data_IF_885584793994
#
_entry.id   IF_885584793994
#
_cell.length_a   1.000
_cell.length_b   1.000
_cell.length_c   1.000
_cell.angle_alpha   90.00
_cell.angle_beta   90.00
_cell.angle_gamma   90.00
#
_symmetry.space_group_name_H-M   'P 1'
#
loop_
_entity.id
_entity.type
_entity.pdbx_description
1 polymer ?
#
# COMPACT_ATOMS: atom_id res chain seq x y z
N UNK A 1 21.53 8.42 0.56
CA UNK A 1 20.73 7.72 1.65
C UNK A 1 20.44 5.91 1.26
N UNK A 2 19.83 5.34 1.68
CA UNK A 2 19.82 4.43 1.93
C UNK A 2 18.24 3.59 1.98
N UNK A 3 17.65 2.55 1.36
CA UNK A 3 16.51 2.12 1.44
C UNK A 3 16.77 1.25 2.62
N UNK A 4 15.97 1.58 3.42
CA UNK A 4 15.82 1.11 5.22
C UNK A 4 14.87 -0.49 5.39
N UNK A 5 13.62 -0.19 4.11
CA UNK A 5 12.73 -1.30 4.13
C UNK A 5 11.57 -1.20 2.98
N UNK A 6 11.53 -2.11 2.75
CA UNK A 6 10.58 -2.94 1.50
C UNK A 6 9.23 -3.88 1.73
N UNK A 7 8.24 -3.16 1.46
CA UNK A 7 7.27 -3.92 1.67
C UNK A 7 5.88 -3.89 0.53
N UNK A 8 5.91 -5.32 0.25
CA UNK A 8 4.80 -5.89 -0.49
C UNK A 8 3.54 -5.89 0.13
N UNK A 9 2.52 -5.33 -0.70
CA UNK A 9 1.14 -5.79 0.46
C UNK A 9 0.60 -6.84 -0.74
N UNK A 10 0.05 -7.60 -0.90
CA UNK A 10 0.07 -8.46 -2.05
C UNK A 10 -1.84 -8.51 -2.20
N UNK A 11 -2.20 -8.55 -1.01
CA UNK A 11 -4.01 -8.22 -0.91
C UNK A 11 -4.31 -6.64 -0.04
N UNK A 12 -5.27 -6.03 -1.15
CA UNK A 12 -5.31 -4.70 -0.64
C UNK A 12 -5.91 -4.63 0.69
N UNK A 13 -5.50 -3.66 1.74
CA UNK A 13 -6.06 -4.24 2.87
C UNK A 13 -5.38 -5.14 4.12
N UNK A 14 -4.99 -6.20 3.88
CA UNK A 14 -4.36 -6.69 4.89
C UNK A 14 -2.73 -6.61 4.57
N UNK A 15 -2.09 -7.05 5.39
CA UNK A 15 -1.00 -7.11 6.05
C UNK A 15 0.06 -7.14 5.02
N UNK A 16 1.09 -6.52 5.32
CA UNK A 16 2.37 -6.48 4.19
C UNK A 16 3.08 -7.28 4.17
N UNK A 17 3.82 -7.90 3.67
CA UNK A 17 5.54 -8.51 4.25
C UNK A 17 6.39 -7.39 3.59
N UNK A 18 7.51 -7.76 4.79
CA UNK A 18 8.62 -6.66 4.85
C UNK A 18 9.49 -8.12 3.91
N UNK A 19 10.06 -7.50 2.70
CA UNK A 19 11.20 -8.15 1.87
C UNK A 19 12.42 -7.87 2.00
N UNK A 20 13.52 -8.59 1.76
CA UNK A 20 15.15 -8.33 1.10
C UNK A 20 14.79 -7.20 0.38
N UNK A 21 14.27 -7.79 -1.08
CA UNK A 21 14.54 -7.60 -2.51
C UNK A 21 13.05 -8.03 -2.93
N UNK A 22 12.53 -7.49 -3.69
CA UNK A 22 11.94 -7.11 -4.87
C UNK A 22 11.91 -6.91 -6.29
N UNK A 23 11.56 -7.60 -7.21
CA UNK A 23 10.98 -7.03 -9.12
C UNK A 23 10.73 -5.75 -8.52
N UNK A 24 11.23 -4.52 -9.77
CA UNK A 24 10.48 -3.66 -9.34
C UNK A 24 9.68 -3.68 -11.06
N UNK A 25 8.59 -3.01 -11.42
CA UNK A 25 7.60 -2.77 -12.25
C UNK A 25 7.18 -1.81 -12.44
N UNK A 26 6.57 -1.26 -13.85
CA UNK A 26 5.75 -0.29 -13.88
C UNK A 26 4.31 -0.04 -12.99
N UNK A 27 4.02 -1.22 -12.78
CA UNK A 27 2.56 -1.04 -11.87
C UNK A 27 2.70 -1.39 -10.19
N UNK A 28 4.48 -1.72 -9.93
CA UNK A 28 4.83 -1.93 -8.67
C UNK A 28 5.34 -2.44 -8.21
N UNK A 29 6.00 -2.99 -6.97
CA UNK A 29 6.62 -4.10 -6.94
C UNK A 29 5.89 -5.38 -6.80
N UNK A 30 6.86 -6.37 -7.00
CA UNK A 30 5.98 -7.85 -7.76
C UNK A 30 5.16 -8.19 -6.85
N UNK A 31 3.91 -8.44 -6.98
CA UNK A 31 3.08 -8.91 -6.43
C UNK A 31 2.20 -8.11 -5.71
N UNK A 32 2.61 -6.85 -5.53
CA UNK A 32 2.02 -5.83 -4.69
C UNK A 32 0.45 -5.63 -5.33
N UNK A 33 -0.56 -5.39 -4.47
CA UNK A 33 -1.61 -4.51 -4.20
C UNK A 33 -2.75 -5.99 -6.09
N UNK A 34 -1.98 -7.42 -5.91
CA UNK A 34 -2.48 -7.77 -6.85
C UNK A 34 -3.68 -8.73 -6.68
N UNK A 35 -4.33 -8.64 -5.44
CA UNK A 35 -5.21 -9.05 -4.52
C UNK A 35 -6.69 -7.79 -4.41
N UNK A 36 -7.88 -8.07 -3.82
CA UNK A 36 -8.23 -7.13 -3.46
C UNK A 36 -9.50 -7.85 -2.95
N UNK A 37 -10.46 -7.73 -2.06
CA UNK A 37 -11.40 -8.55 -1.19
C UNK A 37 -12.38 -7.34 -1.67
N UNK A 38 -13.87 -7.93 -2.09
CA UNK A 38 -15.07 -7.21 -2.47
C UNK A 38 -15.87 -7.43 -2.06
N UNK A 39 -17.54 -6.48 -1.76
CA UNK A 39 -18.62 -7.11 -1.30
C UNK A 39 -19.31 -7.55 -2.48
N UNK A 40 -20.93 -8.03 -1.67
CA UNK A 40 -21.67 -8.53 -2.87
C UNK A 40 -22.16 -7.71 -4.11
N UNK A 41 -21.60 -6.48 -3.84
CA UNK A 41 -21.91 -5.62 -4.92
C UNK A 41 -20.77 -5.07 -5.77
N UNK A 42 -19.56 -5.94 -5.32
CA UNK A 42 -18.10 -5.77 -6.32
C UNK A 42 -17.49 -4.71 -5.76
N UNK A 43 -17.84 -3.98 -4.93
CA UNK A 43 -17.04 -2.94 -4.06
C UNK A 43 -16.24 -3.03 -3.32
N UNK A 44 -14.79 -2.85 -3.27
CA UNK A 44 -13.97 -3.01 -2.64
C UNK A 44 -13.95 -2.92 -1.19
N UNK A 45 -13.19 -3.71 -0.26
CA UNK A 45 -13.60 -3.35 0.89
C UNK A 45 -12.33 -3.14 1.91
N UNK A 46 -11.67 -2.41 2.77
CA UNK A 46 -10.83 -1.98 3.22
C UNK A 46 -10.87 -2.03 4.73
N UNK A 47 -9.45 -1.94 5.58
CA UNK A 47 -9.75 -1.50 6.70
C UNK A 47 -10.65 -0.51 7.82
N UNK A 48 -11.12 0.68 6.67
CA UNK A 48 -11.62 1.63 6.39
C UNK A 48 -13.18 1.10 7.02
N UNK A 49 -13.88 -0.28 6.51
CA UNK A 49 -15.16 -0.11 6.86
C UNK A 49 -15.10 -1.92 7.86
N UNK A 50 -14.10 -2.22 7.67
CA UNK A 50 -13.42 -3.60 8.44
C UNK A 50 -11.78 -3.81 9.23
N UNK A 51 -11.61 -3.00 10.00
CA UNK A 51 -10.64 -2.74 10.72
C UNK A 51 -9.76 -4.17 10.68
N UNK A 52 -10.58 -4.90 11.38
CA UNK A 52 -9.92 -6.82 11.43
C UNK A 52 -9.37 -7.03 10.40
N UNK A 53 -9.55 -6.15 9.12
CA UNK A 53 -8.61 -6.98 7.58
C UNK A 53 -6.78 -6.82 8.48
N UNK A 54 -6.70 -6.23 9.29
CA UNK A 54 -5.02 -5.71 9.12
C UNK A 54 -4.80 -7.74 10.11
N UNK A 55 -5.29 -7.98 10.83
CA UNK A 55 -5.11 -9.20 11.37
C UNK A 55 -4.82 -10.52 10.62
N UNK A 56 -5.28 -9.96 9.19
CA UNK A 56 -4.63 -11.41 8.36
C UNK A 56 -3.33 -11.37 8.23
N UNK A 57 -2.89 -11.90 8.32
CA UNK A 57 -0.74 -12.51 7.97
C UNK A 57 -1.05 -12.69 6.13
N UNK A 58 -0.47 -12.24 5.54
CA UNK A 58 0.01 -12.83 4.18
C UNK A 58 1.16 -13.50 4.05
N UNK A 59 1.78 -14.42 3.01
CA UNK A 59 2.86 -14.64 2.85
C UNK A 59 3.14 -15.12 1.46
N UNK A 60 4.09 -15.40 0.84
CA UNK A 60 4.36 -15.68 -0.98
C UNK A 60 5.30 -16.94 -0.63
N UNK A 61 4.82 -17.57 -1.37
CA UNK A 61 5.70 -19.13 -1.33
C UNK A 61 6.19 -19.28 -3.24
N UNK A 62 6.65 -19.68 -3.83
CA UNK A 62 7.03 -19.80 -5.29
C UNK A 62 5.62 -20.41 -5.70
N UNK A 63 4.63 -20.53 -5.24
CA UNK A 63 3.77 -20.73 -5.68
C UNK A 63 1.86 -20.53 -5.50
N UNK A 64 2.60 -20.14 -4.44
CA UNK A 64 1.23 -19.99 -3.41
C UNK A 64 1.21 -18.24 -2.46
N UNK A 65 -0.07 -17.52 -2.80
CA UNK A 65 -0.84 -16.55 -1.91
C UNK A 65 -1.05 -17.63 -0.33
N UNK A 66 -0.32 -17.42 1.06
CA UNK A 66 -1.29 -18.07 1.58
C UNK A 66 -1.30 -16.72 3.03
N UNK A 67 -2.68 -17.01 3.28
CA UNK A 67 -3.45 -16.02 4.24
C UNK A 67 -3.36 -17.18 5.76
N UNK A 68 -3.21 -16.47 6.48
CA UNK A 68 -3.43 -17.09 7.72
C UNK A 68 -3.88 -15.66 8.71
N UNK A 69 -4.55 -16.25 9.80
CA UNK A 69 -5.45 -16.21 11.08
C UNK A 69 -5.18 -16.83 12.44
N UNK A 70 -5.02 -16.01 13.53
CA UNK A 70 -5.10 -17.07 15.02
C UNK A 70 -6.32 -18.04 15.01
N UNK A 71 -7.23 -17.73 14.42
CA UNK A 71 -8.90 -18.55 14.27
C UNK A 71 -8.58 -19.75 13.72
N UNK A 72 -8.17 -19.76 12.52
CA UNK A 72 -8.75 -20.54 12.00
C UNK A 72 -7.08 -20.94 11.02
N UNK A 73 -6.98 -22.59 10.30
CA UNK A 73 -5.79 -23.06 9.77
C UNK A 73 -5.99 -22.09 8.46
N UNK A 74 -4.41 -21.92 8.13
CA UNK A 74 -3.69 -21.23 7.12
C UNK A 74 -4.32 -21.94 5.57
N UNK A 75 -4.73 -20.67 4.81
CA UNK A 75 -4.98 -21.07 3.13
C UNK A 75 -4.23 -20.66 2.17
N UNK A 76 -4.00 -21.73 1.50
CA UNK A 76 -2.93 -21.46 0.15
C UNK A 76 -3.73 -20.84 -1.29
N UNK A 77 -3.66 -20.34 -2.07
CA UNK A 77 -4.46 -19.79 -2.94
C UNK A 77 -3.15 -20.13 -4.37
N UNK A 78 -3.02 -20.80 -5.12
CA UNK A 78 -2.26 -20.60 -6.18
C UNK A 78 -2.22 -19.41 -7.01
N UNK A 79 -0.79 -19.00 -7.11
CA UNK A 79 -0.44 -17.89 -7.95
C UNK A 79 -0.31 -18.26 -9.36
N UNK A 80 -0.88 -19.41 -10.03
CA UNK A 80 -1.69 -19.44 -11.59
C UNK A 80 -3.11 -18.58 -11.40
N UNK A 81 -2.76 -18.34 -12.56
CA UNK A 81 -4.16 -17.04 -12.76
C UNK A 81 -5.38 -18.10 -13.10
N UNK A 82 -6.70 -18.33 -11.89
CA UNK A 82 -7.46 -18.71 -12.14
C UNK A 82 -8.01 -18.61 -13.83
N UNK A 83 -9.01 -20.08 -13.81
CA UNK A 83 -9.67 -19.84 -15.03
C UNK A 83 -11.25 -19.57 -15.00
N UNK A 84 -12.13 -18.77 -15.44
CA UNK A 84 -13.58 -18.60 -14.74
C UNK A 84 -13.49 -17.33 -16.12
N UNK A 85 -15.01 -16.41 -16.01
CA UNK A 85 -15.22 -14.96 -16.15
C UNK A 85 -14.89 -14.09 -15.08
N UNK A 86 -13.99 -13.33 -16.24
CA UNK A 86 -14.11 -11.79 -15.56
C UNK A 86 -15.21 -11.41 -15.00
N UNK A 87 -14.60 -10.18 -13.95
CA UNK A 87 -16.12 -9.76 -13.07
C UNK A 87 -15.43 -8.60 -12.86
N UNK A 88 -16.63 -7.34 -13.06
CA UNK A 88 -16.40 -6.28 -13.36
C UNK A 88 -16.28 -5.38 -11.69
N UNK A 89 -14.80 -5.01 -11.29
CA UNK A 89 -15.12 -4.23 -9.84
C UNK A 89 -14.35 -2.99 -9.68
N UNK A 90 -14.93 -2.67 -8.46
CA UNK A 90 -14.70 -1.27 -8.16
C UNK A 90 -13.64 -0.99 -7.63
N UNK A 91 -12.82 -0.29 -7.50
CA UNK A 91 -12.02 0.83 -6.76
C UNK A 91 -11.76 1.93 -7.07
N UNK A 92 -12.28 2.50 -5.87
CA UNK A 92 -13.01 3.90 -5.40
C UNK A 92 -13.73 4.92 -6.82
N UNK A 93 -13.54 5.50 -7.75
CA UNK A 93 -13.99 5.51 -9.13
C UNK A 93 -14.01 5.45 -10.20
N UNK A 94 -13.17 4.10 -10.27
CA UNK A 94 -12.20 3.24 -11.23
C UNK A 94 -13.01 2.16 -11.25
N UNK A 95 -13.12 1.00 -11.98
CA UNK A 95 -13.95 0.13 -12.47
C UNK A 95 -13.08 -0.80 -13.07
N UNK A 96 -12.49 -1.95 -12.64
CA UNK A 96 -11.55 -3.17 -13.43
C UNK A 96 -11.88 -4.15 -13.72
N UNK A 97 -11.44 -5.28 -14.59
CA UNK A 97 -11.57 -6.22 -14.72
C UNK A 97 -11.05 -7.06 -13.81
N UNK A 98 -11.44 -8.33 -13.40
CA UNK A 98 -10.77 -8.85 -11.88
C UNK A 98 -11.47 -10.47 -12.10
N UNK A 99 -10.66 -11.50 -11.71
CA UNK A 99 -11.31 -12.91 -11.77
C UNK A 99 -11.49 -13.20 -10.15
N UNK A 100 -12.44 -13.34 -9.98
CA UNK A 100 -12.44 -14.27 -8.43
C UNK A 100 -11.55 -15.66 -8.00
N UNK A 101 -11.07 -15.69 -6.92
CA UNK A 101 -10.64 -16.72 -6.05
C UNK A 101 -11.73 -17.88 -5.80
N UNK A 102 -11.07 -18.91 -5.24
CA UNK A 102 -12.37 -19.74 -4.98
C UNK A 102 -12.72 -19.08 -3.98
N UNK A 103 -14.49 -19.79 -3.69
CA UNK A 103 -15.43 -19.37 -2.88
C UNK A 103 -15.16 -20.17 -1.43
N UNK A 104 -14.24 -20.79 -1.05
CA UNK A 104 -13.16 -21.66 0.19
C UNK A 104 -12.28 -20.21 0.93
N UNK A 105 -11.68 -19.81 -0.07
CA UNK A 105 -11.34 -18.24 0.18
C UNK A 105 -12.62 -17.53 1.42
N UNK A 106 -13.32 -16.87 0.50
CA UNK A 106 -14.91 -16.16 1.21
C UNK A 106 -15.32 -17.15 2.60
N UNK A 107 -15.29 -18.33 2.63
CA UNK A 107 -15.67 -18.96 3.93
C UNK A 107 -14.98 -18.99 4.69
N UNK A 108 -13.48 -18.91 4.23
CA UNK A 108 -12.36 -18.83 5.19
C UNK A 108 -12.21 -17.42 5.77
N UNK A 109 -12.09 -16.33 4.98
CA UNK A 109 -12.50 -15.14 5.28
C UNK A 109 -14.01 -14.99 6.49
N UNK A 110 -14.62 -15.67 6.40
CA UNK A 110 -16.28 -15.49 7.19
C UNK A 110 -15.28 -16.35 8.55
N UNK A 111 -15.00 -17.32 8.53
CA UNK A 111 -14.71 -18.24 9.49
C UNK A 111 -13.42 -17.36 10.34
N UNK A 112 -12.71 -16.92 9.80
CA UNK A 112 -11.36 -15.94 10.86
C UNK A 112 -11.81 -14.60 11.43
N UNK A 113 -12.79 -13.78 10.59
CA UNK A 113 -13.26 -12.33 11.17
C UNK A 113 -14.46 -12.13 11.14
N UNK A 114 -15.32 -13.48 11.38
CA UNK A 114 -16.76 -13.72 11.73
C UNK A 114 -17.62 -12.57 11.22
N UNK A 115 -19.15 -12.97 11.12
CA UNK A 115 -20.10 -12.37 10.37
C UNK A 115 -20.05 -11.01 9.64
N UNK A 116 -18.90 -10.25 10.21
CA UNK A 116 -18.41 -9.25 9.87
C UNK A 116 -17.91 -9.45 8.61
N UNK A 117 -17.34 -10.48 7.89
CA UNK A 117 -16.33 -10.56 6.89
C UNK A 117 -17.52 -11.55 5.77
N UNK A 118 -18.77 -11.54 6.12
CA UNK A 118 -20.25 -12.14 5.24
C UNK A 118 -19.73 -11.66 4.27
N UNK A 119 -20.48 -12.86 3.13
CA UNK A 119 -20.20 -12.12 1.78
C UNK A 119 -19.16 -10.94 1.16
N UNK A 120 -17.95 -11.19 1.90
CA UNK A 120 -16.45 -10.60 1.30
C UNK A 120 -16.18 -11.80 0.31
N UNK A 121 -15.47 -11.81 -0.96
CA UNK A 121 -15.33 -12.23 -1.58
C UNK A 121 -13.82 -11.88 -2.16
N UNK A 122 -12.48 -12.51 -2.60
CA UNK A 122 -11.74 -12.45 -2.66
C UNK A 122 -11.57 -12.76 -4.63
N UNK A 123 -10.46 -11.19 -5.08
CA UNK A 123 -10.87 -11.47 -6.15
C UNK A 123 -8.84 -10.92 -6.89
N UNK A 124 -9.01 -11.45 -8.13
CA UNK A 124 -7.35 -11.27 -8.26
C UNK A 124 -7.62 -9.85 -9.73
N UNK A 125 -6.73 -8.90 -9.90
CA UNK A 125 -6.43 -8.50 -11.19
C UNK A 125 -6.15 -9.15 -12.13
N UNK A 126 -7.48 -8.97 -13.55
CA UNK A 126 -6.91 -9.36 -14.75
C UNK A 126 -5.80 -9.18 -15.56
N UNK A 127 -4.90 -10.10 -15.97
CA UNK A 127 -3.58 -9.30 -16.50
C UNK A 127 -4.07 -8.81 -17.82
N UNK A 128 -5.11 -9.59 -18.52
CA UNK A 128 -5.71 -9.01 -19.54
C UNK A 128 -6.26 -7.29 -19.42
N UNK A 129 -6.34 -6.59 -18.52
CA UNK A 129 -6.71 -5.55 -18.03
C UNK A 129 -5.57 -4.64 -17.66
N UNK A 130 -5.58 -3.18 -17.92
CA UNK A 130 -5.09 -2.00 -17.84
C UNK A 130 -5.98 -0.97 -16.86
N UNK A 131 -4.86 -0.77 -15.58
CA UNK A 131 -5.64 0.44 -14.56
C UNK A 131 -4.69 1.67 -14.78
N UNK A 132 -5.26 2.88 -15.75
CA UNK A 132 -4.29 3.80 -15.84
C UNK A 132 -4.61 4.85 -14.22
N UNK A 133 -2.93 5.25 -13.81
CA UNK A 133 -2.95 6.65 -12.63
C UNK A 133 -3.46 7.73 -12.97
N UNK A 134 -4.20 8.55 -12.26
CA UNK A 134 -4.35 9.82 -12.50
C UNK A 134 -3.66 10.70 -13.35
N UNK A 135 -4.35 10.74 -14.65
CA UNK A 135 -3.19 11.99 -15.35
C UNK A 135 -2.94 13.12 -14.90
N UNK A 136 -3.68 14.04 -13.88
CA UNK A 136 -2.89 14.98 -13.54
C UNK A 136 -1.52 15.67 -12.65
N UNK A 137 -0.94 14.30 -12.69
CA UNK A 137 0.04 14.40 -12.22
C UNK A 137 1.51 13.88 -12.73
N UNK A 138 1.19 13.20 -14.19
CA UNK A 138 1.80 12.75 -14.77
C UNK A 138 2.79 13.28 -15.80
N UNK A 139 2.60 14.63 -15.94
CA UNK A 139 3.23 15.40 -17.01
C UNK A 139 3.11 14.72 -18.03
N UNK A 140 1.86 14.82 -18.40
CA UNK A 140 1.57 14.00 -19.97
C UNK A 140 2.52 12.51 -20.41
N UNK A 141 3.34 11.60 -19.54
CA UNK A 141 3.02 10.31 -18.95
C UNK A 141 1.71 9.33 -18.79
N UNK A 142 2.42 8.19 -18.88
CA UNK A 142 0.94 7.25 -19.01
C UNK A 142 1.97 6.36 -17.39
N UNK A 143 0.98 5.93 -16.61
CA UNK A 143 1.71 5.12 -15.50
C UNK A 143 0.22 4.25 -15.09
N UNK A 144 0.62 2.99 -14.90
CA UNK A 144 -0.69 1.92 -14.27
C UNK A 144 -0.18 1.66 -13.29
N UNK A 145 -1.23 0.84 -12.29
CA UNK A 145 -1.36 0.13 -10.92
C UNK A 145 -2.20 -1.05 -11.13
N UNK A 146 -2.19 -1.94 -10.37
CA UNK A 146 -3.06 -2.44 -10.06
C UNK A 146 -4.41 -1.97 -9.29
N UNK A 147 -4.62 -2.96 -7.71
CA UNK A 147 -5.65 -1.83 -6.85
C UNK A 147 -5.24 -1.60 -5.60
N UNK A 148 -3.63 -0.79 -5.65
CA UNK A 148 -3.55 0.27 -5.23
C UNK A 148 -4.26 1.86 -5.19
N UNK A 149 -4.38 2.67 -4.00
CA UNK A 149 -5.15 3.46 -4.08
C UNK A 149 -5.40 4.41 -5.18
N UNK A 150 -3.85 4.96 -5.85
CA UNK A 150 -4.13 5.62 -7.12
C UNK A 150 -3.09 5.46 -7.39
N UNK A 151 -1.58 5.23 -7.02
CA UNK A 151 -0.11 4.97 -7.61
C UNK A 151 0.55 3.63 -7.34
N UNK A 152 1.82 3.09 -8.14
CA UNK A 152 2.11 2.16 -7.97
C UNK A 152 2.71 2.00 -6.76
N UNK A 153 3.49 3.16 -5.83
CA UNK A 153 4.34 2.81 -5.67
C UNK A 153 4.17 4.34 -4.20
N UNK A 154 4.29 3.83 -2.29
CA UNK A 154 4.56 5.12 -1.61
C UNK A 154 5.46 4.88 -1.19
N UNK A 155 6.42 5.87 -0.98
CA UNK A 155 7.62 6.29 -0.34
C UNK A 155 7.89 7.41 0.82
N UNK A 156 8.63 6.99 1.55
CA UNK A 156 8.14 7.72 3.02
C UNK A 156 10.20 7.60 3.49
N UNK A 157 9.89 8.78 4.17
CA UNK A 157 11.63 8.69 5.31
C UNK A 157 11.68 8.30 6.73
N UNK A 158 12.52 7.93 6.99
CA UNK A 158 12.83 7.35 8.54
C UNK A 158 12.49 8.65 9.63
N UNK A 159 13.20 10.15 8.98
CA UNK A 159 13.03 11.63 9.46
C UNK A 159 11.58 11.91 9.72
N UNK A 160 10.68 11.50 8.58
CA UNK A 160 9.33 11.90 8.31
C UNK A 160 8.06 11.52 9.78
N UNK A 161 8.76 9.94 9.55
CA UNK A 161 8.02 9.22 10.87
C UNK A 161 8.74 9.59 12.43
N UNK A 162 9.62 10.09 12.29
CA UNK A 162 10.25 10.66 13.75
C UNK A 162 9.72 11.72 13.83
N UNK A 163 9.86 13.43 13.01
CA UNK A 163 9.39 14.09 13.49
C UNK A 163 7.56 13.79 13.21
N UNK A 164 6.64 13.21 13.13
CA UNK A 164 5.09 12.82 13.47
C UNK A 164 5.24 12.42 14.85
N UNK A 165 6.26 11.09 14.94
CA UNK A 165 6.15 10.71 16.55
C UNK A 165 6.67 11.76 18.14
N UNK A 166 7.56 12.67 17.62
CA UNK A 166 7.67 13.45 18.13
C UNK A 166 7.09 14.45 18.52
N UNK A 167 5.71 14.60 17.44
CA UNK A 167 4.77 15.51 17.65
C UNK A 167 3.49 14.75 18.42
N UNK A 168 3.17 13.75 18.42
CA UNK A 168 2.53 12.64 19.19
C UNK A 168 2.74 12.57 20.57
N UNK A 169 3.87 12.45 20.66
CA UNK A 169 4.38 12.48 22.10
C UNK A 169 4.27 13.60 22.95
N UNK A 170 4.63 15.07 22.24
CA UNK A 170 4.45 16.09 22.64
C UNK A 170 3.01 16.59 23.01
N UNK A 171 2.07 15.79 22.39
CA UNK A 171 0.81 16.47 22.49
C UNK A 171 -0.14 15.04 23.53
N UNK A 172 0.93 14.01 24.05
CA UNK A 172 0.84 13.16 25.10
C UNK A 172 0.07 11.87 24.44
N UNK A 173 0.38 11.80 23.01
CA UNK A 173 0.20 10.40 22.55
C UNK A 173 1.04 9.45 22.15
N UNK A 174 0.55 8.20 21.97
CA UNK A 174 2.26 7.33 21.39
C UNK A 174 2.69 7.26 20.59
N UNK A 175 3.84 7.14 20.23
CA UNK A 175 4.04 6.73 18.35
C UNK A 175 3.85 5.93 17.66
N UNK A 176 3.86 6.34 16.61
CA UNK A 176 2.90 4.87 15.35
C UNK A 176 3.80 4.06 15.07
N UNK A 177 4.03 3.00 14.41
CA UNK A 177 5.14 2.29 13.68
C UNK A 177 4.88 2.77 12.21
N UNK A 178 5.98 2.40 11.03
CA UNK A 178 5.91 3.13 9.71
C UNK A 178 4.39 2.06 9.45
N UNK A 179 4.49 0.91 9.76
CA UNK A 179 3.30 -0.05 8.97
C UNK A 179 1.95 1.18 9.19
N UNK A 180 1.91 1.81 9.97
CA UNK A 180 0.50 2.64 9.57
C UNK A 180 -0.14 3.49 8.21
N UNK A 181 1.17 3.83 8.20
CA UNK A 181 1.09 4.29 6.85
C UNK A 181 1.46 3.49 5.33
N UNK A 182 1.44 2.37 5.45
CA UNK A 182 1.73 0.98 4.26
C UNK A 182 2.72 1.09 3.22
N UNK A 183 3.90 1.74 3.50
CA UNK A 183 4.29 2.61 2.08
C UNK A 183 5.50 1.06 1.46
N UNK A 184 5.73 1.34 0.53
CA UNK A 184 6.27 0.20 -0.48
C UNK A 184 8.10 0.44 0.25
N UNK A 185 8.48 1.67 -0.01
CA UNK A 185 9.93 1.86 0.15
C UNK A 185 10.24 2.73 1.70
N UNK A 186 10.75 2.52 2.26
CA UNK A 186 11.22 3.31 3.29
C UNK A 186 12.28 3.51 3.08
N UNK A 187 13.38 4.86 2.98
CA UNK A 187 14.17 5.26 2.76
C UNK A 187 15.16 6.53 3.93
N UNK A 188 16.71 6.09 4.49
CA UNK A 188 17.07 6.41 5.51
C UNK A 188 17.57 8.08 5.03
N UNK A 189 16.66 8.84 6.22
CA UNK A 189 16.89 10.29 5.90
C UNK A 189 16.52 11.04 7.53
N UNK A 190 17.66 11.67 7.80
CA UNK A 190 17.34 12.26 9.23
C UNK A 190 16.91 13.83 9.00
N UNK A 191 16.40 14.61 7.68
CA UNK A 191 15.96 15.51 7.48
C UNK A 191 13.99 14.95 7.64
N UNK A 192 13.44 16.04 7.97
CA UNK A 192 11.80 15.61 8.31
C UNK A 192 11.36 15.83 6.73
N UNK A 193 10.34 15.18 6.54
CA UNK A 193 9.90 15.79 5.02
C UNK A 193 10.74 16.35 3.77
N UNK A 194 12.27 15.42 4.41
CA UNK A 194 12.78 15.78 2.84
C UNK A 194 11.87 15.15 1.82
N UNK A 195 11.44 13.81 1.51
CA UNK A 195 10.78 13.49 0.18
C UNK A 195 9.87 14.26 -0.24
N UNK A 196 9.11 15.40 0.63
CA UNK A 196 8.68 16.31 -0.49
C UNK A 196 9.08 17.33 -1.21
N UNK A 197 10.57 17.38 -0.96
CA UNK A 197 10.94 17.85 -2.05
C UNK A 197 11.88 17.27 -3.19
N UNK A 198 11.59 15.86 -3.03
CA UNK A 198 11.93 15.23 -4.24
C UNK A 198 11.21 15.14 -5.91
N UNK A 199 12.02 15.66 -6.72
CA UNK A 199 11.39 14.88 -8.10
C UNK A 199 11.44 13.33 -8.49
N UNK A 200 12.99 13.19 -7.81
CA UNK A 200 13.48 11.73 -8.54
C UNK A 200 14.06 10.92 -7.37
N UNK A 201 13.78 9.61 -7.24
CA UNK A 201 14.63 8.95 -6.62
C UNK A 201 15.24 7.91 -7.49
N UNK A 202 16.42 7.67 -7.41
CA UNK A 202 17.29 7.11 -8.50
C UNK A 202 18.41 5.78 -7.51
N UNK A 203 18.50 4.56 -8.05
CA UNK A 203 19.81 4.24 -7.33
C UNK A 203 20.07 2.97 -8.91
N UNK A 204 21.40 2.22 -8.56
CA UNK A 204 21.99 1.36 -10.11
C UNK A 204 20.35 0.43 -10.33
N UNK A 205 20.11 0.87 -11.61
CA UNK A 205 19.19 0.16 -12.73
C UNK A 205 18.04 0.40 -12.36
N UNK A 206 17.49 1.48 -11.41
CA UNK A 206 16.02 1.94 -11.73
C UNK A 206 16.00 3.40 -11.17
N UNK A 207 15.16 4.04 -11.52
CA UNK A 207 14.48 5.24 -11.15
C UNK A 207 13.00 5.23 -11.34
N UNK A 208 12.68 6.12 -9.87
CA UNK A 208 11.74 6.37 -9.38
C UNK A 208 11.18 8.24 -9.53
N UNK A 209 10.18 8.66 -10.34
CA UNK A 209 9.47 9.82 -10.26
C UNK A 209 8.63 9.88 -9.17
N UNK A 210 8.95 10.66 -8.16
CA UNK A 210 7.66 11.37 -7.20
C UNK A 210 6.37 12.58 -7.55
N UNK A 211 5.35 12.03 -7.64
CA UNK A 211 4.34 12.60 -8.24
C UNK A 211 3.60 13.56 -7.25
N UNK A 212 3.28 13.28 -6.50
CA UNK A 212 2.00 13.99 -5.17
C UNK A 212 2.13 13.81 -4.14
N UNK A 213 2.38 14.41 -3.01
CA UNK A 213 1.76 13.75 -1.79
C UNK A 213 0.51 13.11 -1.54
N UNK A 214 1.51 11.37 -0.75
CA UNK A 214 0.26 10.94 -0.45
C UNK A 214 -0.79 11.53 0.60
N UNK A 215 -2.03 11.89 0.56
CA UNK A 215 -3.19 12.21 1.50
C UNK A 215 -3.70 11.24 2.21
N UNK A 216 -3.63 11.25 3.46
CA UNK A 216 -3.83 9.67 4.18
C UNK A 216 -5.22 9.83 4.91
N UNK A 217 -5.39 8.59 5.48
CA UNK A 217 -7.31 8.02 5.20
C UNK A 217 -6.97 7.31 7.07
N UNK A 218 -8.42 7.68 7.34
CA UNK A 218 -8.66 6.40 8.39
C UNK A 218 -8.01 5.38 8.62
N UNK A 219 -7.18 4.74 7.40
CA UNK A 219 -6.77 3.09 7.68
C UNK A 219 -5.91 3.81 8.99
N UNK A 220 -4.79 4.42 8.86
CA UNK A 220 -3.89 5.31 9.15
C UNK A 220 -3.83 5.35 11.21
N UNK A 221 -5.06 5.00 10.91
CA UNK A 221 -5.84 4.83 12.49
C UNK A 221 -5.74 3.87 13.06
N UNK A 222 -5.52 2.52 12.43
CA UNK A 222 -5.45 1.27 12.63
C UNK A 222 -4.54 0.74 13.01
N UNK A 223 -4.20 -0.32 13.77
CA UNK A 223 -3.52 -0.88 14.83
C UNK A 223 -3.19 -2.21 13.38
N UNK A 224 -2.09 -1.84 13.20
CA UNK A 224 -1.64 -3.49 11.80
C UNK A 224 -1.84 -5.01 12.55
N UNK A 225 -1.64 -4.63 13.78
CA UNK A 225 -1.21 -5.95 14.58
C UNK A 225 -2.41 -6.13 15.35
N UNK A 226 -3.41 -5.62 15.82
CA UNK A 226 -3.99 -5.98 16.34
C UNK A 226 -5.82 -5.54 15.69
N UNK A 227 -5.56 -4.97 14.73
CA UNK A 227 -7.08 -4.38 14.28
C UNK A 227 -7.80 -3.66 14.64
N UNK A 228 -7.15 -3.30 15.75
CA UNK A 228 -8.26 -1.75 16.41
C UNK A 228 -7.81 -0.43 16.21
N UNK A 229 -8.82 0.08 16.70
CA UNK A 229 -8.68 2.03 17.05
C UNK A 229 -7.76 1.96 18.38
N UNK A 230 -6.75 1.98 18.79
CA UNK A 230 -6.49 2.84 19.82
C UNK A 230 -6.73 4.06 20.07
N UNK A 231 -6.72 5.27 19.70
CA UNK A 231 -6.54 6.21 19.81
C UNK A 231 -7.48 6.93 18.58
N UNK A 232 -8.71 7.64 18.84
CA UNK A 232 -9.69 7.89 17.57
C UNK A 232 -8.83 9.25 17.45
N UNK A 233 -8.75 9.46 15.61
CA UNK A 233 -8.08 10.35 14.99
C UNK A 233 -6.64 10.81 14.67
N UNK A 234 -5.92 9.85 15.69
CA UNK A 234 -4.57 9.79 15.32
C UNK A 234 -3.74 8.35 14.75
N UNK A 235 -2.94 8.99 13.72
CA UNK A 235 -2.37 9.85 13.41
C UNK A 235 -2.50 11.28 12.94
N UNK A 236 -3.66 11.26 12.00
CA UNK A 236 -4.54 12.09 11.10
C UNK A 236 -4.50 13.27 11.74
N UNK A 237 -5.19 13.35 12.87
CA UNK A 237 -5.53 14.76 13.51
C UNK A 237 -3.89 15.52 14.14
N UNK A 238 -2.70 14.99 14.01
CA UNK A 238 -1.54 15.21 14.23
C UNK A 238 -0.90 15.43 12.79
N UNK A 239 -0.73 14.84 11.90
CA UNK A 239 -0.48 14.98 10.80
C UNK A 239 -1.41 16.67 9.81
N UNK A 240 -2.47 16.65 10.10
CA UNK A 240 -3.57 17.76 10.08
C UNK A 240 -2.80 18.99 10.23
N UNK A 241 -2.12 19.05 11.98
CA UNK A 241 -1.30 20.05 12.89
C UNK A 241 -0.10 19.94 12.28
N UNK A 242 0.29 19.80 12.04
CA UNK A 242 1.87 19.66 11.54
C UNK A 242 1.57 20.18 9.35
N UNK A 243 0.87 20.31 9.28
CA UNK A 243 0.60 20.88 7.90
C UNK A 243 1.29 21.04 6.69
N UNK A 244 2.37 19.50 6.87
CA UNK A 244 3.85 19.82 5.67
C UNK A 244 3.26 20.30 3.99
N UNK A 245 1.45 20.09 3.95
CA UNK A 245 1.57 20.69 2.49
C UNK A 245 0.22 21.90 2.60
N UNK A 246 1.09 23.31 2.80
CA UNK A 246 -0.11 23.75 3.27
C UNK A 246 -1.22 24.03 2.19
N UNK A 247 -0.45 24.08 0.56
CA UNK A 247 -1.36 24.23 -0.07
C UNK A 247 -2.89 23.07 -0.82
N UNK A 248 -2.17 21.74 -0.10
CA UNK A 248 -3.04 20.67 -0.43
C UNK A 248 -4.23 20.53 0.93
N UNK A 249 -5.37 19.87 0.59
CA UNK A 249 -6.04 19.52 1.73
C UNK A 249 -6.20 18.26 1.93
N UNK A 250 -6.07 18.62 3.66
CA UNK A 250 -6.03 16.94 4.72
C UNK A 250 -4.96 16.87 4.89
N UNK A 251 -4.36 15.45 5.79
CA UNK A 251 -3.28 15.27 6.30
C UNK A 251 -2.28 14.70 4.97
N UNK A 252 -0.95 14.52 5.25
CA UNK A 252 -0.23 13.96 4.01
C UNK A 252 1.11 13.24 4.44
N UNK A 253 1.28 11.84 4.31
CA UNK A 253 2.24 11.94 4.48
C UNK A 253 3.49 11.18 4.01
N UNK A 254 4.19 11.15 3.13
CA UNK A 254 4.85 10.06 1.85
C UNK A 254 4.80 10.47 0.47
N UNK A 255 5.16 10.05 -0.26
CA UNK A 255 5.43 10.24 -1.84
C UNK A 255 4.44 9.46 -2.59
N UNK A 256 3.36 9.80 -3.62
CA UNK A 256 3.44 8.88 -4.58
C UNK A 256 3.84 8.82 -5.58
N UNK A 257 4.39 7.58 -6.10
CA UNK A 257 5.53 7.10 -7.16
C UNK A 257 5.14 6.69 -8.48
N UNK A 258 5.69 6.59 -9.60
CA UNK A 258 5.69 5.87 -10.52
C UNK A 258 7.16 5.76 -11.33
N UNK A 259 7.17 4.18 -11.96
CA UNK A 259 8.76 4.11 -12.35
C UNK A 259 8.98 4.43 -13.53
N UNK A 260 10.17 5.25 -13.61
CA UNK A 260 10.28 6.08 -14.68
C UNK A 260 11.59 5.25 -15.54
N UNK A 261 12.31 4.61 -14.90
CA UNK A 261 13.39 3.48 -16.07
C UNK A 261 13.64 2.23 -14.71
N UNK A 262 13.80 0.87 -15.54
CA UNK A 262 14.02 0.06 -14.83
C UNK A 262 13.33 -1.25 -14.88
N UNK A 263 11.90 -1.15 -15.71
CA UNK A 263 10.88 -2.12 -15.39
C UNK A 263 12.04 -3.63 -15.10
N UNK A 264 11.26 -4.02 -14.18
CA UNK A 264 12.01 -5.90 -14.02
C UNK A 264 13.46 -5.65 -13.35
N UNK A 265 14.11 -4.67 -12.88
CA UNK A 265 15.11 -4.64 -11.87
C UNK A 265 14.61 -5.13 -10.56
N UNK A 266 15.89 -4.81 -10.05
CA UNK A 266 15.39 -5.52 -8.46
C UNK A 266 16.33 -4.91 -7.76
N UNK A 267 14.88 -4.34 -6.66
CA UNK A 267 15.06 -3.07 -5.75
C UNK A 267 15.50 -3.85 -4.48
N UNK A 268 16.75 -3.31 -4.11
CA UNK A 268 17.36 -4.16 -2.20
C UNK A 268 16.99 -3.12 -1.37
N UNK A 269 17.09 -3.77 -0.22
CA UNK A 269 17.11 -2.91 0.88
C UNK A 269 18.77 -3.41 1.27
N UNK A 270 18.90 -1.66 1.61
CA UNK A 270 20.72 -1.31 1.61
C UNK A 270 20.95 -0.77 0.41
N UNK A 271 20.51 -0.61 -0.91
CA UNK A 271 20.36 0.07 -2.29
C UNK A 271 20.63 1.61 -1.53
N UNK A 272 21.96 2.27 -2.26
CA UNK A 272 22.14 3.51 -2.10
C UNK A 272 21.63 4.07 -3.24
N UNK A 273 20.64 5.30 -2.64
CA UNK A 273 19.72 5.85 -3.71
C UNK A 273 20.10 7.74 -3.61
N UNK A 274 19.92 7.82 -4.35
CA UNK A 274 20.03 9.58 -4.81
C UNK A 274 18.66 10.46 -5.31
N UNK A 275 18.57 11.19 -4.21
CA UNK A 275 16.83 12.10 -5.03
C UNK A 275 17.56 13.13 -5.69
N UNK A 276 17.10 13.77 -6.40
CA UNK A 276 16.54 15.35 -7.47
C UNK A 276 15.87 15.86 -6.62
N UNK A 277 16.34 17.29 -6.21
CA UNK A 277 14.99 18.21 -5.82
C UNK A 277 14.49 18.29 -7.24
N UNK A 278 12.60 18.83 -6.54
CA UNK A 278 11.77 19.51 -7.27
C UNK A 278 12.10 20.86 -7.79
N UNK A 279 12.02 21.85 -9.25
CA UNK A 279 12.64 22.91 -9.48
C UNK A 279 11.43 23.47 -9.00
N UNK A 280 12.16 24.95 -8.29
CA UNK A 280 10.91 25.17 -7.27
C UNK A 280 10.05 26.43 -8.49
#
# INVERSE_FOLDING_TARGET
MKITQLTVYPVKSLQGIDVTQSEIHAHGLAWDRRWMLVDSHQRFVTQRQLPALATVSVALTPDSLVLSHPAVEPISISLEEPQGNLRLVSVWGDHCKALPESEVVSEWLEAALGEQAKGISLVRFATTFTRAVEEDFLAGGEAHTYFSDGYPFLITTTGSLDALNQALVETGHTPVPMNRFRPNIVVECDDAWEEDRWATLAAEGYQLTLRKPCQRCKITTVDQRTGTIPTQAEPLKTLLALNTQPHLKGAHFGQNATLAAGDGSVIRVGDVVSATPREA
#
